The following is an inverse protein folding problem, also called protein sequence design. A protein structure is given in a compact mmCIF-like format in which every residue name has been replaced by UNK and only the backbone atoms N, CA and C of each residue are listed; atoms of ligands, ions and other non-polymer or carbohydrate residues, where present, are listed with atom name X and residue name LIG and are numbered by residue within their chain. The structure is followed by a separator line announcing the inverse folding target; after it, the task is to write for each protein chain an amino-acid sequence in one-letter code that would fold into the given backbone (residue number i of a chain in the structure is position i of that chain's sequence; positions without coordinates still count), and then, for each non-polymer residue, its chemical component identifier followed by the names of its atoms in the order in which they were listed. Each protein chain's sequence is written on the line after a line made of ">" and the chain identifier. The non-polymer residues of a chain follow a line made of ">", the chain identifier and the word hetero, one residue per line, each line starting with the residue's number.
data_IF_228542094202
#
_entry.id   IF_228542094202
#
_cell.length_a   1.000
_cell.length_b   1.000
_cell.length_c   1.000
_cell.angle_alpha   90.00
_cell.angle_beta   90.00
_cell.angle_gamma   90.00
#
_symmetry.space_group_name_H-M   'P 1'
#
loop_
_entity.id
_entity.type
_entity.pdbx_description
1 polymer ?
#
# COMPACT_ATOMS: atom_id res chain seq x y z
N UNK A 1 -14.49 1.03 1.44
CA UNK A 1 -13.60 1.92 1.30
C UNK A 1 -13.55 2.67 0.25
N UNK A 2 -14.74 3.10 -0.38
CA UNK A 2 -14.34 3.59 -1.60
C UNK A 2 -13.76 5.34 -1.59
N UNK A 3 -12.72 5.37 -2.22
CA UNK A 3 -12.07 6.74 -2.55
C UNK A 3 -11.24 5.97 -3.67
N UNK A 4 -12.15 6.24 -4.49
CA UNK A 4 -12.14 6.13 -6.01
C UNK A 4 -10.92 7.13 -6.31
N UNK A 5 -9.69 6.20 -6.83
CA UNK A 5 -8.55 6.91 -7.49
C UNK A 5 -8.72 7.15 -8.83
N UNK A 6 -9.39 8.54 -9.27
CA UNK A 6 -9.32 9.16 -10.10
C UNK A 6 -7.88 8.52 -10.79
N UNK A 7 -7.71 9.01 -12.08
CA UNK A 7 -7.09 8.18 -13.36
C UNK A 7 -5.45 9.17 -13.00
N UNK A 8 -4.61 8.33 -12.46
CA UNK A 8 -3.08 8.73 -12.75
C UNK A 8 -3.23 8.95 -11.02
N UNK A 9 -3.73 8.17 -9.85
CA UNK A 9 -3.24 8.10 -8.73
C UNK A 9 -3.35 9.88 -8.24
N UNK A 10 -4.45 10.77 -8.38
CA UNK A 10 -5.05 11.94 -7.64
C UNK A 10 -6.14 11.52 -7.14
N UNK A 11 -5.92 12.07 -5.94
CA UNK A 11 -7.40 11.94 -4.84
C UNK A 11 -7.69 13.79 -4.55
N UNK A 12 -8.81 13.96 -5.44
CA UNK A 12 -9.53 15.74 -5.97
C UNK A 12 -7.93 16.58 -6.65
N UNK A 13 -7.90 17.38 -5.67
CA UNK A 13 -6.47 18.74 -6.22
C UNK A 13 -5.42 17.68 -5.79
N UNK A 14 -5.36 16.25 -5.14
CA UNK A 14 -3.87 16.21 -4.37
C UNK A 14 -3.70 15.16 -5.51
N UNK A 15 -2.54 14.43 -5.34
CA UNK A 15 -1.39 13.49 -5.46
C UNK A 15 -1.07 13.56 -6.79
N UNK A 16 -1.27 12.52 -8.24
CA UNK A 16 -0.56 12.48 -9.37
C UNK A 16 1.02 12.26 -8.77
N UNK A 17 1.96 12.39 -10.09
CA UNK A 17 3.23 12.15 -10.08
C UNK A 17 3.85 13.15 -10.97
N UNK A 18 4.30 14.17 -9.96
CA UNK A 18 5.36 15.24 -9.88
C UNK A 18 6.67 14.57 -10.37
N UNK A 19 6.93 14.03 -11.23
CA UNK A 19 8.51 13.65 -10.97
C UNK A 19 9.19 14.01 -12.53
N UNK A 20 10.50 13.84 -12.27
CA UNK A 20 11.16 13.86 -13.47
C UNK A 20 10.90 13.08 -14.47
N UNK A 21 11.31 13.28 -15.71
CA UNK A 21 10.96 12.26 -17.03
C UNK A 21 11.57 10.81 -16.93
N UNK A 22 12.71 11.04 -16.82
CA UNK A 22 13.37 9.88 -16.11
C UNK A 22 12.77 8.81 -15.18
N UNK A 23 12.25 9.11 -14.47
CA UNK A 23 11.36 8.14 -13.52
C UNK A 23 10.11 7.55 -14.03
N UNK A 24 9.77 8.27 -15.00
CA UNK A 24 8.31 7.59 -14.93
C UNK A 24 8.06 6.31 -16.10
N UNK A 25 8.93 5.95 -16.77
CA UNK A 25 9.11 4.31 -16.91
C UNK A 25 9.49 3.22 -16.21
N UNK A 26 10.21 3.87 -14.81
CA UNK A 26 10.40 2.72 -13.73
C UNK A 26 9.03 3.00 -13.00
N UNK A 27 8.17 4.09 -12.82
CA UNK A 27 6.87 4.00 -11.75
C UNK A 27 5.87 3.41 -12.66
N UNK A 28 6.01 3.41 -13.89
CA UNK A 28 4.96 2.82 -14.28
C UNK A 28 5.18 1.29 -14.82
N UNK A 29 6.18 0.36 -14.44
CA UNK A 29 6.96 -0.50 -14.49
C UNK A 29 6.56 -1.25 -12.77
N UNK A 30 6.14 -0.28 -12.01
CA UNK A 30 5.95 -0.96 -10.27
C UNK A 30 4.87 -0.48 -10.23
N UNK A 31 3.91 0.55 -10.46
CA UNK A 31 2.30 0.47 -10.58
C UNK A 31 1.99 -0.74 -10.98
N UNK A 32 2.30 -1.48 -12.24
CA UNK A 32 1.97 -2.48 -13.04
C UNK A 32 2.51 -4.13 -11.98
N UNK A 33 3.89 -4.23 -11.92
CA UNK A 33 4.18 -5.10 -10.47
C UNK A 33 3.50 -5.25 -9.54
N UNK A 34 3.05 -3.89 -9.11
CA UNK A 34 2.52 -3.55 -7.87
C UNK A 34 0.89 -4.67 -7.97
N UNK A 35 0.19 -3.94 -8.89
CA UNK A 35 -1.44 -4.55 -9.49
C UNK A 35 -1.37 -6.25 -9.48
N UNK A 36 -0.12 -6.23 -10.46
CA UNK A 36 -0.07 -7.90 -10.11
C UNK A 36 -0.15 -8.71 -9.07
N UNK A 37 1.25 -8.13 -8.22
CA UNK A 37 1.39 -8.92 -7.03
C UNK A 37 0.59 -8.49 -5.81
N UNK A 38 -0.37 -7.51 -5.65
CA UNK A 38 -1.76 -7.50 -5.05
C UNK A 38 -2.54 -8.32 -5.12
N UNK A 39 -3.13 -8.96 -6.67
CA UNK A 39 -3.95 -9.75 -6.81
C UNK A 39 -3.71 -10.92 -7.15
N UNK A 40 -2.61 -11.51 -6.77
CA UNK A 40 -1.95 -12.50 -6.31
C UNK A 40 -2.11 -13.66 -5.03
N UNK A 41 -2.62 -14.34 -5.41
CA UNK A 41 -2.62 -15.12 -3.71
C UNK A 41 -1.57 -15.76 -2.84
N UNK A 42 -0.84 -16.20 -3.51
CA UNK A 42 0.24 -16.49 -3.45
C UNK A 42 1.62 -15.27 -2.49
N UNK A 43 1.70 -14.18 -2.99
CA UNK A 43 2.56 -13.19 -2.44
C UNK A 43 1.72 -12.65 -1.61
N UNK A 44 0.34 -12.51 -1.29
CA UNK A 44 -0.88 -12.31 -0.37
C UNK A 44 -0.37 -13.46 1.21
N UNK A 45 -0.48 -14.46 0.64
CA UNK A 45 0.31 -15.30 1.85
C UNK A 45 0.80 -15.25 2.20
N UNK A 46 2.44 -15.36 1.49
CA UNK A 46 3.86 -14.69 2.25
C UNK A 46 3.60 -13.83 2.91
N UNK A 47 2.85 -12.56 2.64
CA UNK A 47 2.83 -11.08 3.00
C UNK A 47 2.67 -11.13 4.53
N UNK A 48 1.57 -12.38 4.57
CA UNK A 48 0.67 -11.95 5.90
C UNK A 48 1.39 -12.97 6.48
N UNK A 49 2.11 -14.57 5.85
CA UNK A 49 3.03 -15.02 6.84
C UNK A 49 4.15 -14.01 7.58
N UNK A 50 4.87 -13.75 6.81
CA UNK A 50 5.90 -12.84 7.54
C UNK A 50 5.32 -11.63 8.69
N UNK A 51 4.19 -11.11 8.50
CA UNK A 51 3.51 -10.41 9.36
C UNK A 51 3.30 -10.68 10.64
N UNK A 52 2.62 -12.06 10.47
CA UNK A 52 2.63 -13.15 11.79
C UNK A 52 3.63 -13.25 12.32
N UNK A 53 4.36 -14.20 12.17
CA UNK A 53 5.83 -14.84 12.35
C UNK A 53 6.73 -14.24 12.25
N UNK A 54 7.51 -13.15 11.39
CA UNK A 54 8.31 -12.19 11.91
C UNK A 54 7.74 -11.12 12.25
N UNK A 55 7.23 -10.52 11.81
CA UNK A 55 6.66 -9.13 12.56
C UNK A 55 6.74 -9.08 13.81
N UNK A 56 5.39 -10.09 14.03
CA UNK A 56 4.62 -10.63 15.22
C UNK A 56 3.23 -9.81 15.46
N UNK A 57 2.67 -9.56 14.40
CA UNK A 57 1.14 -9.33 13.92
C UNK A 57 0.51 -10.06 14.40
N UNK A 58 -1.09 -9.86 14.78
CA UNK A 58 -1.67 -8.37 15.41
C UNK A 58 -1.29 -7.54 16.28
N UNK A 59 -1.16 -6.13 16.29
CA UNK A 59 -0.54 -5.35 17.37
C UNK A 59 -1.38 -5.30 18.49
N UNK A 60 -1.18 -5.60 19.72
CA UNK A 60 -2.21 -5.49 20.43
C UNK A 60 -2.81 -3.96 21.01
N UNK A 61 -3.81 -4.10 20.69
CA UNK A 61 -4.67 -2.01 21.41
C UNK A 61 -4.51 -2.31 22.79
N UNK A 62 -3.98 -1.22 23.53
CA UNK A 62 -3.98 -1.07 24.56
C UNK A 62 -4.87 0.45 25.23
N UNK A 63 -5.77 0.09 26.11
CA UNK A 63 -6.82 1.19 26.68
C UNK A 63 -5.52 1.51 27.62
N UNK A 64 -6.22 2.96 27.73
CA UNK A 64 -5.12 3.87 28.36
C UNK A 64 -5.84 4.89 29.49
N UNK A 65 -6.45 4.71 30.60
CA UNK A 65 -7.43 5.01 31.38
C UNK A 65 -7.06 6.06 31.86
N UNK A 66 -5.63 6.64 31.92
CA UNK A 66 -4.93 7.95 32.55
C UNK A 66 -5.19 9.14 31.77
N UNK A 67 -5.36 8.96 30.55
CA UNK A 67 -5.44 10.12 29.15
C UNK A 67 -6.82 10.34 28.51
N UNK A 68 -7.30 9.68 29.74
CA UNK A 68 -9.29 11.00 29.36
C UNK A 68 -9.76 11.09 30.40
#
# INVERSE_FOLDING_TARGET
>A
MNEQRQSDGWFGEFGGRYVPETLVAALDQLDEAWADARSDPDFERGFRDLLRHYVGRATPLTYAPRLT
#
